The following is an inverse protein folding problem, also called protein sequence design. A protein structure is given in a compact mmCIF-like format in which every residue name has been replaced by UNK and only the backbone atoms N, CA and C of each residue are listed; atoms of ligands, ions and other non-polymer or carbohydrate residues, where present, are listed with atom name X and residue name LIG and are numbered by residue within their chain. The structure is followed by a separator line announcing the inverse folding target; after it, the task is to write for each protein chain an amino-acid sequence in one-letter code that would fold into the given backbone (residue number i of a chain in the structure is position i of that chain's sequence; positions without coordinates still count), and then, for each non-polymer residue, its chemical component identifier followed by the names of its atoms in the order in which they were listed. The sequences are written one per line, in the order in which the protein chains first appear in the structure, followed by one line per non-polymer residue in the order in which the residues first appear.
data_IF_298624332804
#
_entry.id   IF_298624332804
#
_cell.length_a   1.000
_cell.length_b   1.000
_cell.length_c   1.000
_cell.angle_alpha   90.00
_cell.angle_beta   90.00
_cell.angle_gamma   90.00
#
_symmetry.space_group_name_H-M   'P 1'
#
loop_
_entity.id
_entity.type
_entity.pdbx_description
1 polymer ?
#
# COMPACT_ATOMS: atom_id res chain seq x y z
N UNK A 1 1.27 13.50 12.24
CA UNK A 1 1.53 11.69 12.31
C UNK A 1 2.73 11.53 12.14
N UNK A 2 3.61 10.14 12.87
CA UNK A 2 4.71 9.72 12.27
C UNK A 2 4.41 7.96 12.56
N UNK A 3 5.30 7.40 11.63
CA UNK A 3 5.73 5.84 11.52
C UNK A 3 6.84 5.50 12.51
N UNK A 4 6.57 5.21 13.79
CA UNK A 4 7.48 4.16 14.70
C UNK A 4 7.74 3.14 14.72
N UNK A 5 8.93 3.32 14.12
CA UNK A 5 9.71 2.19 13.35
C UNK A 5 10.11 0.78 14.48
N UNK A 6 10.00 1.68 15.81
CA UNK A 6 10.63 0.48 17.04
C UNK A 6 9.15 -0.19 17.32
N UNK A 7 8.12 0.47 17.13
CA UNK A 7 6.76 -0.24 17.74
C UNK A 7 5.51 -0.57 16.01
N UNK A 8 6.42 -0.78 15.17
CA UNK A 8 5.81 -0.63 13.84
C UNK A 8 4.21 -0.39 13.98
N UNK A 9 3.96 0.74 14.14
CA UNK A 9 2.36 1.51 14.00
C UNK A 9 3.18 2.71 13.79
N UNK A 10 1.78 3.51 13.49
CA UNK A 10 1.51 4.83 13.49
C UNK A 10 1.67 5.77 15.04
N UNK A 11 1.98 6.85 14.92
CA UNK A 11 2.09 7.57 16.17
C UNK A 11 1.15 9.24 15.64
N UNK A 12 0.35 9.21 16.82
CA UNK A 12 -0.25 11.01 16.63
C UNK A 12 0.18 11.85 18.31
N UNK A 13 0.79 12.72 18.02
CA UNK A 13 0.75 13.49 18.94
C UNK A 13 0.36 14.82 18.78
N UNK A 14 -0.71 15.13 19.41
CA UNK A 14 -1.49 16.69 19.62
C UNK A 14 -1.37 17.33 20.63
N UNK A 15 -0.68 18.27 20.90
CA UNK A 15 -0.86 19.34 22.46
C UNK A 15 -2.10 19.93 22.43
N UNK A 16 -2.55 20.27 23.65
CA UNK A 16 -3.93 21.55 23.50
C UNK A 16 -3.93 22.82 23.07
N UNK A 17 -3.11 22.92 23.09
CA UNK A 17 -2.50 24.41 22.14
C UNK A 17 -2.93 24.30 20.82
N UNK A 18 -2.14 23.09 20.69
CA UNK A 18 -2.17 22.65 18.64
C UNK A 18 -4.08 22.15 18.42
N UNK A 19 -4.33 21.73 19.41
CA UNK A 19 -5.97 20.92 19.36
C UNK A 19 -6.93 22.38 19.03
N UNK A 20 -6.69 23.56 20.09
CA UNK A 20 -7.66 24.38 20.11
C UNK A 20 -7.03 25.24 18.88
N UNK A 21 -5.90 25.68 18.37
CA UNK A 21 -5.69 26.43 17.31
C UNK A 21 -5.94 25.79 16.09
N UNK A 22 -6.16 24.52 15.75
CA UNK A 22 -7.02 24.08 14.77
C UNK A 22 -8.38 23.55 15.00
N UNK A 23 -9.09 24.36 15.96
CA UNK A 23 -10.43 23.96 16.47
C UNK A 23 -11.18 22.74 16.55
N UNK A 24 -9.86 21.71 16.15
CA UNK A 24 -10.73 20.00 16.49
C UNK A 24 -11.24 19.99 18.34
N UNK A 25 -12.41 19.88 18.30
CA UNK A 25 -13.28 19.23 19.94
C UNK A 25 -12.66 18.10 20.82
N UNK A 26 -12.53 17.82 21.78
CA UNK A 26 -12.39 16.44 22.37
C UNK A 26 -13.00 15.41 21.72
N UNK A 27 -13.94 15.57 21.24
CA UNK A 27 -14.66 14.06 20.87
C UNK A 27 -14.55 13.91 19.71
N UNK A 28 -14.18 14.70 18.47
CA UNK A 28 -13.13 14.78 17.35
C UNK A 28 -11.97 14.31 17.56
N UNK A 29 -11.25 14.91 18.81
CA UNK A 29 -9.96 14.23 18.82
C UNK A 29 -9.73 12.71 19.58
N UNK A 30 -10.32 12.58 20.48
CA UNK A 30 -10.89 10.94 20.82
C UNK A 30 -11.24 9.91 19.36
N UNK A 31 -12.28 10.71 18.59
CA UNK A 31 -12.09 9.47 17.24
C UNK A 31 -11.57 9.43 16.53
N UNK A 32 -10.75 10.38 16.34
CA UNK A 32 -9.53 10.16 15.24
C UNK A 32 -8.63 9.47 16.07
N UNK A 33 -8.21 9.54 17.04
CA UNK A 33 -7.07 8.48 17.78
C UNK A 33 -7.71 7.13 18.44
N UNK A 34 -9.18 7.04 18.24
CA UNK A 34 -9.45 5.16 18.12
C UNK A 34 -9.47 4.93 16.71
N UNK A 35 -9.79 5.53 15.79
CA UNK A 35 -9.30 5.24 14.31
C UNK A 35 -7.53 4.72 14.13
N UNK A 36 -6.84 5.73 14.80
CA UNK A 36 -5.43 5.71 14.63
C UNK A 36 -5.21 4.10 15.40
N UNK A 37 -5.90 3.67 16.28
CA UNK A 37 -5.72 2.34 17.21
C UNK A 37 -6.53 1.31 16.45
N UNK A 38 -6.76 1.69 16.21
CA UNK A 38 -7.70 0.48 14.71
C UNK A 38 -6.63 0.16 14.11
N UNK A 39 -6.18 1.27 13.31
CA UNK A 39 -5.02 0.91 12.54
C UNK A 39 -4.10 0.10 12.87
N UNK A 40 -3.57 0.39 13.89
CA UNK A 40 -2.36 -0.10 14.68
C UNK A 40 -2.28 -1.15 14.91
N UNK A 41 -3.85 -1.08 15.35
CA UNK A 41 -4.35 -3.37 15.10
C UNK A 41 -3.97 -4.04 14.70
N UNK A 42 -4.74 -3.65 13.26
CA UNK A 42 -4.90 -4.45 12.31
C UNK A 42 -3.50 -4.56 11.96
N UNK A 43 -2.48 -3.58 11.57
CA UNK A 43 -0.68 -3.55 11.23
C UNK A 43 -0.36 -4.56 12.21
N UNK A 44 -0.45 -4.31 13.71
CA UNK A 44 0.17 -5.68 14.56
C UNK A 44 -0.18 -7.23 14.31
N UNK A 45 -1.44 -7.45 13.63
CA UNK A 45 -1.97 -8.37 13.78
C UNK A 45 -1.33 -8.84 12.20
N UNK A 46 -0.68 -8.27 10.90
CA UNK A 46 -0.35 -9.07 9.95
C UNK A 46 1.09 -9.07 10.31
N UNK A 47 1.45 -8.46 11.08
CA UNK A 47 2.88 -8.23 11.69
C UNK A 47 3.16 -9.39 12.00
N UNK A 48 2.09 -9.78 13.35
CA UNK A 48 2.24 -11.20 14.05
C UNK A 48 2.05 -12.55 13.14
N UNK A 49 1.41 -12.35 12.02
CA UNK A 49 1.29 -13.37 10.72
C UNK A 49 2.49 -14.07 10.01
N UNK A 50 3.56 -12.80 10.38
CA UNK A 50 4.71 -12.99 9.44
C UNK A 50 5.04 -12.38 7.93
N UNK A 51 3.62 -11.80 7.38
CA UNK A 51 2.92 -10.78 6.57
C UNK A 51 4.45 -9.35 6.19
N UNK A 52 4.63 -9.27 5.11
CA UNK A 52 5.22 -8.28 4.94
C UNK A 52 4.59 -6.82 4.71
N UNK A 53 4.84 -6.48 5.57
CA UNK A 53 4.13 -4.95 5.86
C UNK A 53 4.44 -3.68 5.29
N UNK A 54 4.01 -2.91 4.86
CA UNK A 54 4.68 -1.36 4.86
C UNK A 54 4.01 -0.54 5.13
N UNK A 55 3.90 0.28 6.09
CA UNK A 55 3.09 1.91 6.20
C UNK A 55 3.68 2.30 5.39
N UNK A 56 2.79 3.58 4.83
CA UNK A 56 3.07 4.70 3.81
C UNK A 56 2.30 5.49 4.90
N UNK A 57 3.39 7.51 4.77
CA UNK A 57 2.54 8.46 5.24
C UNK A 57 2.59 9.13 4.53
N UNK A 58 1.68 10.20 4.26
CA UNK A 58 1.83 11.21 3.08
C UNK A 58 1.43 12.67 3.55
N UNK A 59 2.36 13.66 3.87
CA UNK A 59 2.18 14.85 4.20
C UNK A 59 2.27 15.95 2.79
N UNK A 60 2.13 17.04 3.33
CA UNK A 60 2.02 17.71 1.84
C UNK A 60 3.06 18.24 1.04
N UNK A 61 4.31 17.87 1.44
CA UNK A 61 5.31 17.80 1.16
C UNK A 61 6.52 16.41 1.16
N UNK A 62 5.76 15.82 1.69
CA UNK A 62 6.72 14.43 2.58
C UNK A 62 6.22 13.48 2.20
N UNK A 63 6.81 12.68 1.94
CA UNK A 63 6.56 10.71 1.22
C UNK A 63 7.28 10.02 2.59
N UNK A 64 6.74 9.04 3.37
CA UNK A 64 7.77 8.00 3.85
C UNK A 64 6.95 6.81 3.64
N UNK A 65 7.76 6.27 3.42
CA UNK A 65 7.60 4.19 3.92
C UNK A 65 8.34 3.55 4.41
N UNK A 66 7.75 2.80 5.48
CA UNK A 66 8.86 1.80 5.95
C UNK A 66 7.97 0.11 5.62
N UNK A 67 8.90 -0.76 5.48
CA UNK A 67 8.45 -1.93 5.60
C UNK A 67 8.91 -2.80 6.75
N UNK A 68 8.38 -3.69 7.23
CA UNK A 68 8.55 -4.76 8.57
C UNK A 68 8.59 -6.02 7.55
N UNK A 69 9.23 -7.31 8.52
CA UNK A 69 9.51 -7.68 8.23
C UNK A 69 10.08 -8.29 6.62
N UNK A 70 11.04 -7.35 6.50
CA UNK A 70 11.91 -7.86 5.40
C UNK A 70 12.64 -9.17 5.40
N UNK A 71 12.55 -10.40 4.50
CA UNK A 71 13.51 -11.56 4.78
C UNK A 71 14.86 -11.07 4.08
N UNK A 72 15.51 -11.47 5.15
CA UNK A 72 17.40 -10.86 5.34
C UNK A 72 17.93 -11.08 3.43
N UNK A 73 17.78 -11.01 2.91
CA UNK A 73 18.25 -11.15 1.75
C UNK A 73 19.09 -10.03 1.08
N UNK A 74 20.22 -10.38 1.96
CA UNK A 74 21.59 -9.26 1.98
C UNK A 74 21.65 -8.41 0.48
N UNK A 75 21.39 -8.81 -0.55
CA UNK A 75 21.90 -8.33 -1.74
C UNK A 75 20.78 -7.59 -2.97
N UNK A 76 19.68 -7.71 -2.31
CA UNK A 76 18.33 -6.79 -3.13
C UNK A 76 17.59 -5.63 -2.27
N UNK A 77 18.00 -4.85 -1.79
CA UNK A 77 17.33 -3.57 -1.62
C UNK A 77 16.45 -2.92 -2.29
N UNK A 78 14.96 -3.34 -2.68
CA UNK A 78 14.02 -2.21 -3.56
C UNK A 78 13.34 -1.26 -2.86
N UNK A 79 13.52 -0.22 -3.33
CA UNK A 79 12.69 0.55 -2.88
C UNK A 79 11.03 1.28 -3.54
N UNK A 80 10.37 1.45 -2.63
CA UNK A 80 8.66 2.21 -2.83
C UNK A 80 8.99 3.52 -3.17
N UNK A 81 8.29 3.80 -4.22
CA UNK A 81 8.94 5.35 -5.09
C UNK A 81 7.22 6.02 -5.12
N UNK A 82 7.38 7.22 -4.24
CA UNK A 82 6.29 7.64 -5.05
C UNK A 82 6.31 8.62 -6.26
N UNK A 83 5.37 8.71 -7.14
CA UNK A 83 4.90 9.25 -8.40
C UNK A 83 3.98 10.19 -8.57
N UNK A 84 4.28 11.23 -8.22
CA UNK A 84 3.12 12.55 -8.41
C UNK A 84 2.66 12.33 -9.22
N UNK A 85 0.78 12.58 -9.40
CA UNK A 85 0.22 12.53 -10.39
C UNK A 85 0.39 13.17 -11.73
N UNK A 86 1.16 14.20 -11.01
CA UNK A 86 1.61 15.16 -12.89
C UNK A 86 2.72 14.32 -13.93
N UNK A 87 3.59 13.50 -12.84
CA UNK A 87 4.51 12.89 -13.74
C UNK A 87 3.94 11.82 -13.95
N UNK A 88 2.91 10.79 -13.96
CA UNK A 88 2.13 10.22 -14.49
C UNK A 88 2.53 9.80 -16.02
N UNK A 89 3.54 9.80 -16.14
CA UNK A 89 3.13 8.97 -18.11
C UNK A 89 3.54 8.19 -18.04
N UNK A 90 2.38 7.83 -18.85
CA UNK A 90 1.72 6.42 -19.32
C UNK A 90 3.11 5.93 -20.03
N UNK A 91 4.09 5.70 -19.68
CA UNK A 91 5.11 4.80 -20.42
C UNK A 91 4.46 3.63 -21.51
N UNK A 92 5.03 3.66 -22.34
CA UNK A 92 4.75 2.76 -23.72
C UNK A 92 4.34 1.06 -22.61
N UNK A 93 4.80 0.80 -21.93
CA UNK A 93 4.69 -0.12 -21.27
C UNK A 93 2.68 -0.55 -21.10
N UNK A 94 2.51 -1.42 -21.59
CA UNK A 94 0.86 -1.34 -21.41
C UNK A 94 0.53 -1.66 -20.31
N UNK A 95 -0.52 -1.47 -19.84
CA UNK A 95 -1.21 -1.92 -19.03
C UNK A 95 -1.73 -3.33 -18.76
N UNK A 96 -0.82 -4.53 -18.02
CA UNK A 96 -1.08 -5.46 -18.34
C UNK A 96 -2.47 -6.32 -17.74
N UNK A 97 -2.29 -6.01 -16.37
CA UNK A 97 -3.23 -6.27 -15.34
C UNK A 97 -4.06 -4.92 -14.88
N UNK A 98 -4.75 -5.10 -13.67
CA UNK A 98 -5.53 -3.95 -13.10
C UNK A 98 -6.99 -4.34 -12.00
N UNK A 99 -6.72 -3.88 -10.72
CA UNK A 99 -7.69 -4.12 -10.28
C UNK A 99 -8.49 -2.79 -9.37
N UNK A 100 -8.89 -2.38 -9.44
CA UNK A 100 -10.13 -1.03 -8.52
C UNK A 100 -10.77 -1.19 -7.19
N UNK A 101 -10.86 -0.36 -6.34
CA UNK A 101 -11.34 0.01 -5.52
C UNK A 101 -12.45 0.93 -5.37
N UNK A 102 -14.39 1.24 -4.82
CA UNK A 102 -14.47 2.04 -4.67
C UNK A 102 -15.16 2.17 -3.33
N UNK A 103 -15.51 3.04 -2.98
CA UNK A 103 -16.07 2.81 -1.04
C UNK A 103 -15.39 2.07 -0.67
N UNK A 104 -13.85 1.66 -0.63
CA UNK A 104 -13.38 0.87 0.63
C UNK A 104 -13.81 -0.34 0.22
N UNK A 105 -14.18 -1.25 -1.02
CA UNK A 105 -14.56 -2.08 -1.58
C UNK A 105 -13.82 -2.79 -2.76
N UNK A 106 -13.29 -3.85 -2.99
CA UNK A 106 -12.90 -4.16 -4.29
C UNK A 106 -13.96 -4.18 -5.40
N UNK A 107 -13.47 -4.14 -6.62
CA UNK A 107 -14.51 -4.55 -7.70
C UNK A 107 -14.44 -5.84 -8.54
N UNK A 108 -12.81 -6.44 -7.99
CA UNK A 108 -12.46 -7.77 -8.21
C UNK A 108 -10.99 -8.21 -7.35
N UNK A 109 -12.18 -9.52 -6.94
CA UNK A 109 -10.98 -9.72 -5.79
C UNK A 109 -9.52 -10.81 -6.60
N UNK A 110 -9.39 -10.86 -8.00
CA UNK A 110 -8.19 -10.94 -8.40
C UNK A 110 -7.96 -10.67 -9.84
N UNK A 111 -6.69 -10.57 -10.30
CA UNK A 111 -6.32 -9.69 -11.55
C UNK A 111 -5.54 -11.20 -12.33
N UNK A 112 -5.54 -11.50 -13.54
CA UNK A 112 -4.79 -12.24 -14.08
C UNK A 112 -4.44 -11.84 -15.47
N UNK A 113 -3.22 -12.14 -16.19
CA UNK A 113 -2.68 -11.72 -17.36
C UNK A 113 -1.32 -12.33 -17.73
N UNK A 114 -1.15 -11.78 -18.72
CA UNK A 114 0.24 -12.73 -19.85
C UNK A 114 1.32 -11.08 -19.97
N UNK A 115 2.34 -11.73 -19.16
CA UNK A 115 3.52 -11.06 -19.42
C UNK A 115 5.28 -11.01 -19.29
N UNK A 116 5.76 -10.62 -19.16
CA UNK A 116 7.00 -10.84 -19.06
C UNK A 116 7.58 -11.61 -17.75
N UNK A 117 8.62 -12.14 -17.65
CA UNK A 117 9.08 -12.43 -16.35
C UNK A 117 9.05 -11.86 -15.46
N UNK A 118 8.86 -10.54 -15.58
CA UNK A 118 9.20 -9.70 -14.66
C UNK A 118 8.30 -8.43 -14.87
N UNK A 119 7.35 -8.03 -13.74
CA UNK A 119 6.44 -6.97 -13.63
C UNK A 119 6.71 -6.35 -12.59
N UNK A 120 5.99 -4.85 -12.61
CA UNK A 120 5.53 -3.81 -11.48
C UNK A 120 4.11 -3.57 -10.92
N UNK A 121 3.87 -3.01 -9.91
CA UNK A 121 2.39 -3.09 -9.03
C UNK A 121 3.04 -1.33 -9.22
N UNK A 122 1.53 -0.97 -9.04
CA UNK A 122 1.69 0.75 -9.01
C UNK A 122 -0.14 0.72 -8.27
N UNK A 123 0.09 1.39 -7.14
CA UNK A 123 -0.87 1.72 -5.93
C UNK A 123 -1.47 2.99 -6.20
N UNK A 124 -2.31 3.57 -6.59
CA UNK A 124 -2.90 4.99 -6.74
C UNK A 124 -4.46 4.60 -5.54
N UNK A 125 -4.44 5.69 -4.21
CA UNK A 125 -5.65 6.25 -3.51
C UNK A 125 -5.45 7.82 -3.98
N UNK A 126 -6.94 7.61 -4.45
CA UNK A 126 -7.19 9.27 -5.07
C UNK A 126 -8.37 9.67 -4.24
N UNK A 127 -9.12 9.09 -3.20
CA UNK A 127 -9.32 9.75 -2.08
C UNK A 127 -9.92 8.25 -0.77
N UNK A 128 -9.76 9.03 0.07
CA UNK A 128 -10.28 7.72 1.16
C UNK A 128 -10.36 8.92 2.48
N UNK A 129 -11.89 9.02 3.58
CA UNK A 129 -12.30 9.39 4.35
C UNK A 129 -11.60 9.02 5.31
N UNK A 130 -10.89 7.89 5.31
CA UNK A 130 -10.51 7.15 6.96
C UNK A 130 -9.30 6.96 6.18
N UNK A 131 -8.26 5.53 7.29
CA UNK A 131 -7.43 4.45 6.87
C UNK A 131 -7.66 3.23 5.73
N UNK A 132 -7.01 2.90 5.05
CA UNK A 132 -7.29 1.87 4.06
C UNK A 132 -5.98 1.07 4.44
N UNK A 133 -6.46 0.07 3.91
CA UNK A 133 -5.49 -1.65 3.74
C UNK A 133 -5.82 -2.13 2.97
N UNK A 134 -4.55 -1.74 1.58
CA UNK A 134 -4.16 -2.91 0.83
C UNK A 134 -3.35 -4.09 0.97
N UNK A 135 -4.33 -5.54 0.53
CA UNK A 135 -3.35 -6.81 0.73
C UNK A 135 -3.63 -7.22 -0.78
N UNK A 136 -2.15 -7.99 -0.81
CA UNK A 136 -2.48 -9.56 -2.23
C UNK A 136 -1.55 -10.03 -2.26
N UNK A 137 -1.60 -11.05 -3.17
CA UNK A 137 -0.67 -12.26 -2.83
C UNK A 137 -1.11 -12.48 -4.51
N UNK A 138 0.84 -13.30 -5.09
CA UNK A 138 0.77 -13.82 -6.41
C UNK A 138 1.04 -14.84 -5.89
N UNK A 139 0.23 -16.24 -6.77
CA UNK A 139 0.03 -17.38 -6.73
C UNK A 139 0.91 -17.58 -8.22
N UNK A 140 1.52 -17.21 -9.11
CA UNK A 140 3.10 -17.67 -10.32
C UNK A 140 4.26 -16.82 -10.16
N UNK A 141 4.48 -16.30 -9.58
CA UNK A 141 5.31 -15.40 -9.08
C UNK A 141 5.82 -14.97 -7.74
N UNK A 142 6.94 -14.19 -7.25
CA UNK A 142 7.26 -13.88 -6.08
C UNK A 142 7.77 -12.06 -6.53
N UNK A 143 8.14 -11.72 -4.64
CA UNK A 143 9.45 -10.21 -4.66
C UNK A 143 10.34 -11.20 -3.93
N UNK A 144 11.02 -10.12 -3.58
CA UNK A 144 11.92 -9.87 -3.06
C UNK A 144 11.53 -10.36 -0.89
N UNK A 145 10.58 -9.63 -1.27
CA UNK A 145 9.51 -9.45 0.14
C UNK A 145 8.14 -10.95 0.19
N UNK A 146 8.65 -12.19 -1.15
CA UNK A 146 7.81 -13.08 -0.71
C UNK A 146 6.46 -12.87 -1.77
N UNK A 147 5.28 -13.85 -1.39
CA UNK A 147 4.73 -13.72 -2.19
C UNK A 147 3.30 -12.97 -2.16
N UNK A 148 3.47 -12.76 -1.06
CA UNK A 148 1.95 -11.69 -0.23
C UNK A 148 2.71 -10.36 0.12
N UNK A 149 2.10 -9.42 0.49
CA UNK A 149 2.20 -8.10 0.81
C UNK A 149 1.09 -7.47 1.19
N UNK A 150 0.97 -6.62 2.45
CA UNK A 150 0.08 -5.98 3.14
C UNK A 150 0.69 -4.47 2.93
N UNK A 151 -0.57 -3.17 2.35
CA UNK A 151 -0.05 -1.60 2.93
C UNK A 151 -1.03 -1.11 3.24
N UNK A 152 -0.53 -0.35 4.41
CA UNK A 152 -1.33 0.38 4.89
C UNK A 152 -1.06 2.16 5.04
N UNK A 153 -2.23 2.71 5.05
CA UNK A 153 -1.92 4.45 4.61
C UNK A 153 -3.04 5.24 4.80
N UNK A 154 -2.74 6.41 4.68
CA UNK A 154 -4.33 7.49 5.36
C UNK A 154 -4.47 8.42 4.32
N UNK A 155 -5.61 8.44 3.95
CA UNK A 155 -6.18 9.93 3.37
C UNK A 155 -5.57 9.55 1.81
N UNK A 156 -5.25 10.61 0.87
CA UNK A 156 -5.14 10.15 -0.87
C UNK A 156 -3.75 9.92 -0.65
N UNK A 157 -2.85 8.83 -1.67
CA UNK A 157 -1.55 9.41 -1.95
C UNK A 157 -1.56 10.27 -2.80
N UNK A 158 -2.21 11.70 -3.63
CA UNK A 158 -1.86 12.33 -4.29
C UNK A 158 -0.99 12.45 -5.74
N UNK A 159 -0.75 10.60 -5.91
CA UNK A 159 -0.35 10.04 -6.91
C UNK A 159 -0.48 8.22 -7.39
N UNK A 160 0.77 7.93 -7.42
CA UNK A 160 0.93 6.59 -7.42
C UNK A 160 1.86 6.02 -6.50
N UNK A 161 1.69 4.94 -6.10
CA UNK A 161 3.24 4.41 -5.28
C UNK A 161 3.72 2.98 -6.16
N UNK A 162 4.51 3.21 -7.02
CA UNK A 162 4.54 2.42 -7.39
C UNK A 162 6.46 1.22 -6.90
N UNK A 163 5.97 -0.23 -7.16
CA UNK A 163 7.07 -1.42 -6.54
C UNK A 163 7.34 -2.09 -8.00
N UNK A 164 8.95 -2.21 -8.15
CA UNK A 164 9.24 -2.75 -9.51
C UNK A 164 9.26 -4.29 -9.19
N UNK A 165 8.68 -4.94 -8.68
CA UNK A 165 9.51 -6.19 -7.92
C UNK A 165 8.60 -7.75 -7.71
N UNK A 166 7.76 -7.84 -9.07
CA UNK A 166 7.52 -9.65 -8.69
C UNK A 166 8.71 -10.08 -10.22
N UNK A 167 9.15 -11.09 -10.12
CA UNK A 167 9.32 -11.77 -11.15
C UNK A 167 8.52 -13.21 -10.83
N UNK A 168 8.57 -14.09 -11.83
CA UNK A 168 7.32 -15.50 -12.10
C UNK A 168 8.71 -16.91 -11.70
N UNK A 169 7.94 -17.54 -10.82
CA UNK A 169 8.70 -18.63 -10.24
C UNK A 169 9.13 -19.53 -11.06
N UNK A 170 8.99 -19.31 -12.08
CA UNK A 170 9.55 -20.22 -13.39
C UNK A 170 9.06 -20.35 -14.66
N UNK A 171 9.49 -21.11 -15.79
CA UNK A 171 8.14 -21.32 -17.08
C UNK A 171 9.11 -21.24 -18.25
N UNK A 172 7.87 -20.70 -19.28
CA UNK A 172 8.45 -20.44 -21.13
C UNK A 172 7.82 -19.08 -21.27
N UNK A 173 7.96 -18.31 -21.94
CA UNK A 173 7.15 -17.18 -22.05
C UNK A 173 6.07 -17.39 -23.10
N UNK A 174 4.75 -16.50 -23.26
CA UNK A 174 4.38 -15.56 -22.03
C UNK A 174 4.06 -16.06 -20.72
N UNK A 175 4.70 -15.41 -19.89
CA UNK A 175 4.15 -16.03 -18.51
C UNK A 175 2.91 -15.36 -17.54
N UNK A 176 2.65 -16.29 -17.20
CA UNK A 176 0.68 -15.95 -16.52
C UNK A 176 0.90 -15.80 -15.31
N UNK A 177 0.57 -14.26 -14.91
CA UNK A 177 0.16 -13.71 -13.87
C UNK A 177 -0.82 -13.93 -13.06
N UNK A 178 -1.11 -14.68 -11.39
CA UNK A 178 -2.04 -14.29 -10.48
C UNK A 178 -2.16 -13.90 -9.97
N UNK A 179 -2.88 -12.80 -9.95
CA UNK A 179 -2.86 -11.66 -8.17
C UNK A 179 -4.20 -12.11 -7.61
N UNK A 180 -4.36 -12.47 -6.53
CA UNK A 180 -5.75 -12.77 -5.61
C UNK A 180 -5.23 -11.06 -4.71
N UNK A 181 -6.92 -10.50 -4.17
CA UNK A 181 -6.43 -9.38 -3.55
C UNK A 181 -7.22 -10.05 -2.28
N UNK A 182 -6.66 -9.53 -1.14
CA UNK A 182 -7.27 -9.78 -0.05
C UNK A 182 -8.50 -8.82 0.30
N UNK A 183 -8.94 -8.78 1.73
CA UNK A 183 -9.72 -7.80 2.29
C UNK A 183 -10.51 -6.38 1.39
N UNK A 184 -12.03 -6.10 1.78
CA UNK A 184 -11.82 -4.73 1.50
C UNK A 184 -10.74 -3.72 2.19
N UNK A 185 -10.41 -2.57 0.88
CA UNK A 185 -9.40 -1.52 1.62
C UNK A 185 -9.94 -0.73 2.83
N UNK A 186 -11.16 -0.77 2.89
CA UNK A 186 -11.87 0.22 3.82
C UNK A 186 -11.43 2.01 3.61
N UNK A 187 -11.81 2.36 4.80
CA UNK A 187 -11.70 3.70 4.92
C UNK A 187 -12.58 4.74 3.81
N UNK A 188 -13.45 4.31 3.45
CA UNK A 188 -14.35 4.69 2.05
C UNK A 188 -13.59 4.92 0.72
N UNK A 189 -12.28 4.19 0.75
CA UNK A 189 -11.18 4.23 -0.19
C UNK A 189 -11.58 4.19 -1.34
N UNK A 190 -10.65 4.71 -2.36
CA UNK A 190 -11.21 4.94 -3.92
C UNK A 190 -9.66 4.84 -5.02
N UNK A 191 -9.87 3.88 -5.66
CA UNK A 191 -8.34 3.86 -6.04
C UNK A 191 -7.93 2.52 -6.87
N UNK A 192 -7.02 2.24 -7.06
CA UNK A 192 -6.85 1.16 -8.46
C UNK A 192 -4.85 0.92 -8.22
N UNK A 193 -4.85 -0.76 -8.36
CA UNK A 193 -3.63 -1.25 -8.39
C UNK A 193 -3.91 -1.63 -10.01
N UNK A 194 -2.35 -1.29 -10.63
CA UNK A 194 -2.13 -1.53 -12.13
C UNK A 194 -0.62 -2.44 -12.16
N UNK A 195 -0.58 -3.15 -13.27
CA UNK A 195 0.46 -4.15 -13.67
C UNK A 195 1.05 -3.68 -14.51
N UNK A 196 2.14 -3.25 -14.51
CA UNK A 196 3.23 -3.29 -16.33
C UNK A 196 4.11 -3.90 -16.44
N UNK A 197 4.82 -4.40 -17.20
CA UNK A 197 5.68 -4.86 -17.48
C UNK A 197 7.14 -3.98 -17.24
N UNK A 198 8.28 -4.53 -16.96
CA UNK A 198 9.23 -3.16 -16.07
C UNK A 198 10.81 -3.40 -17.56
#
# INVERSE_FOLDING_TARGET
MQIDKGLNRYVVCITEEERLEEGISEDNLKYMLGNVAELNKRISESVKKGEVVTLFLFGEDAFEAYTINKPDISEIAFEDVYIPAKDKVQTRAATLGYAYFNQGNWGSTNTMFEGSDHVTSALSVNSSTGYWQVSFSCYTGTTAYGSSFSAYGTGHTGGSIKRYWWWTNGGSAPFRWRFVLGGPPGGEANGNIFFTNT
#
